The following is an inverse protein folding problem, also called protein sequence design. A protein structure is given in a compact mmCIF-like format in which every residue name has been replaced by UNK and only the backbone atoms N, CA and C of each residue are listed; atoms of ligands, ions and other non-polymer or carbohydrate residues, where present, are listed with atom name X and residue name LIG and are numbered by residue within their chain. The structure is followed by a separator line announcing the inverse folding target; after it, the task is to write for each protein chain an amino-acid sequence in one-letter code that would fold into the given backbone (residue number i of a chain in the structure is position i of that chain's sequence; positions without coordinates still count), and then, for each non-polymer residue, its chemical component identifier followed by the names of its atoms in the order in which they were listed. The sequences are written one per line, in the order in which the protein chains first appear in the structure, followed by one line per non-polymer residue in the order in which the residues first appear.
data_IF_733691242003
#
_entry.id   IF_733691242003
#
_cell.length_a   1.000
_cell.length_b   1.000
_cell.length_c   1.000
_cell.angle_alpha   90.00
_cell.angle_beta   90.00
_cell.angle_gamma   90.00
#
_symmetry.space_group_name_H-M   'P 1'
#
loop_
_entity.id
_entity.type
_entity.pdbx_description
1 polymer ?
#
# COMPACT_ATOMS: atom_id res chain seq x y z
N UNK A 1 1.08 1.38 5.57
CA UNK A 1 2.30 0.47 5.14
C UNK A 1 3.19 1.35 3.77
N UNK A 2 4.48 0.54 3.60
CA UNK A 2 4.76 1.38 2.41
C UNK A 2 5.49 0.13 1.25
N UNK A 3 5.18 0.15 0.31
CA UNK A 3 5.80 -1.15 -0.89
C UNK A 3 6.56 -0.34 -1.74
N UNK A 4 7.78 -0.85 -2.51
CA UNK A 4 8.56 -0.04 -3.09
C UNK A 4 8.48 -1.11 -4.49
N UNK A 5 8.58 -0.74 -5.21
CA UNK A 5 9.09 -1.49 -6.88
C UNK A 5 9.69 -0.90 -8.29
N UNK A 6 9.97 -1.61 -9.20
CA UNK A 6 10.51 -0.93 -10.50
C UNK A 6 9.10 -1.11 -11.73
N UNK A 7 9.28 -0.69 -12.56
CA UNK A 7 8.43 -0.92 -13.77
C UNK A 7 8.93 -1.43 -14.46
N UNK A 8 8.63 -2.47 -15.18
CA UNK A 8 9.22 -3.19 -15.95
C UNK A 8 8.90 -3.59 -17.55
N UNK A 9 7.84 -3.09 -17.78
CA UNK A 9 7.35 -2.64 -18.90
C UNK A 9 6.00 -1.47 -19.74
N UNK A 10 6.61 -0.95 -20.49
CA UNK A 10 5.64 0.16 -21.13
C UNK A 10 6.52 1.64 -20.76
N UNK A 11 5.54 2.67 -20.91
CA UNK A 11 6.45 4.23 -20.79
C UNK A 11 7.25 4.73 -19.75
N UNK A 12 6.86 4.13 -18.55
CA UNK A 12 7.97 4.50 -17.40
C UNK A 12 8.75 3.22 -17.12
N UNK A 13 9.47 2.12 -17.60
CA UNK A 13 10.08 1.13 -17.39
C UNK A 13 11.67 1.96 -16.91
N UNK A 14 12.01 1.53 -15.88
CA UNK A 14 12.89 1.92 -15.14
C UNK A 14 12.46 2.63 -13.54
N UNK A 15 11.45 3.35 -13.68
CA UNK A 15 10.63 4.57 -13.31
C UNK A 15 10.52 3.36 -11.51
N UNK A 16 10.90 4.32 -11.01
CA UNK A 16 10.36 3.99 -9.34
C UNK A 16 9.06 4.00 -8.74
N UNK A 17 8.29 3.00 -7.89
CA UNK A 17 6.95 2.54 -7.99
C UNK A 17 7.33 2.80 -6.25
N UNK A 18 6.47 3.72 -5.34
CA UNK A 18 5.92 3.79 -4.48
C UNK A 18 4.33 3.38 -4.22
N UNK A 19 4.04 2.45 -3.66
CA UNK A 19 2.59 2.40 -2.76
C UNK A 19 2.54 2.79 -1.58
N UNK A 20 1.58 3.69 -1.34
CA UNK A 20 1.02 3.87 0.32
C UNK A 20 -0.03 3.02 0.16
N UNK A 21 -0.32 2.36 1.78
CA UNK A 21 -1.66 1.59 1.67
C UNK A 21 -1.96 1.98 3.38
N UNK A 22 -2.54 3.02 3.40
CA UNK A 22 -2.92 3.84 4.56
C UNK A 22 -4.16 2.46 5.28
N UNK A 23 -3.82 2.50 6.31
CA UNK A 23 -4.84 1.10 7.21
C UNK A 23 -6.04 2.13 7.91
N UNK A 24 -6.96 2.05 7.37
CA UNK A 24 -8.35 2.85 8.00
C UNK A 24 -9.33 1.71 8.52
N UNK A 25 -8.76 1.51 9.56
CA UNK A 25 -9.44 -0.24 10.48
C UNK A 25 -10.74 0.94 11.38
N UNK A 26 -12.17 1.20 11.29
CA UNK A 26 -12.75 1.29 11.98
C UNK A 26 -13.50 0.28 13.09
N UNK A 27 -13.03 -0.44 12.78
CA UNK A 27 -13.56 -1.38 13.88
C UNK A 27 -12.28 -2.05 14.82
N UNK A 28 -12.13 -0.70 16.05
CA UNK A 28 -11.58 -0.83 16.80
C UNK A 28 -11.32 -2.25 17.67
N UNK A 29 -12.43 -2.49 18.18
CA UNK A 29 -13.06 -3.54 18.72
C UNK A 29 -12.39 -4.70 18.58
N UNK A 30 -11.55 -4.97 17.30
CA UNK A 30 -10.74 -6.63 16.88
C UNK A 30 -9.67 -6.24 17.75
N UNK A 31 -9.02 -5.13 17.70
CA UNK A 31 -7.90 -5.14 18.48
C UNK A 31 -7.89 -6.14 20.20
N UNK A 32 -9.02 -5.76 20.22
CA UNK A 32 -9.27 -6.76 21.80
C UNK A 32 -9.59 -8.33 21.90
N UNK A 33 -9.79 -9.07 20.78
CA UNK A 33 -9.98 -10.37 20.54
C UNK A 33 -9.38 -10.99 20.11
N UNK A 34 -8.98 -12.55 20.95
CA UNK A 34 -7.88 -13.48 20.59
C UNK A 34 -7.37 -13.93 19.42
N UNK A 35 -8.61 -13.37 17.94
CA UNK A 35 -8.16 -13.97 16.85
C UNK A 35 -7.83 -12.46 16.56
N UNK A 36 -7.60 -11.23 16.57
CA UNK A 36 -7.48 -9.97 16.41
C UNK A 36 -8.00 -9.92 14.95
N UNK A 37 -7.25 -8.40 14.25
CA UNK A 37 -7.78 -8.09 12.99
C UNK A 37 -7.28 -8.94 12.07
N UNK A 38 -8.44 -9.72 11.87
CA UNK A 38 -8.36 -10.95 10.44
C UNK A 38 -8.04 -10.14 9.13
N UNK A 39 -8.59 -8.57 8.64
CA UNK A 39 -8.70 -8.35 7.25
C UNK A 39 -8.81 -6.25 7.61
N UNK A 40 -7.81 -6.31 7.39
CA UNK A 40 -7.67 -4.74 6.98
C UNK A 40 -7.53 -4.47 5.77
N UNK A 41 -8.57 -3.53 5.23
CA UNK A 41 -8.61 -2.60 3.63
C UNK A 41 -8.77 -1.39 4.14
N UNK A 42 -8.22 -0.63 2.97
CA UNK A 42 -8.08 1.24 3.04
C UNK A 42 -7.85 1.82 1.40
N UNK A 43 -7.73 3.21 1.79
CA UNK A 43 -7.09 3.66 0.28
C UNK A 43 -6.32 3.36 -0.12
N UNK A 44 -5.35 3.27 -1.56
CA UNK A 44 -3.95 2.58 -1.49
C UNK A 44 -3.65 3.67 -2.54
N UNK A 45 -2.41 4.48 -2.58
CA UNK A 45 -1.67 5.82 -3.46
C UNK A 45 -0.80 5.00 -3.90
N UNK A 46 -0.53 4.53 -5.56
CA UNK A 46 0.15 4.17 -6.20
C UNK A 46 1.20 5.56 -6.80
N UNK A 47 2.31 5.81 -6.55
CA UNK A 47 3.30 7.21 -6.97
C UNK A 47 3.78 6.31 -8.40
N UNK A 48 4.32 6.59 -9.25
CA UNK A 48 5.24 6.28 -10.22
C UNK A 48 6.07 7.89 -10.42
N UNK A 49 7.24 7.56 -9.41
CA UNK A 49 8.49 8.57 -9.58
C UNK A 49 9.20 8.00 -11.25
N UNK A 50 9.02 8.98 -12.50
CA UNK A 50 9.90 8.76 -13.36
C UNK A 50 11.68 9.75 -12.59
N UNK A 51 12.55 8.68 -12.71
CA UNK A 51 13.55 9.86 -12.67
C UNK A 51 13.79 10.53 -14.18
N UNK A 52 13.50 12.16 -14.27
CA UNK A 52 14.09 12.42 -15.19
C UNK A 52 15.43 12.70 -15.59
#
# INVERSE_FOLDING_TARGET
MLHFGTVTAGKFVGARVVRATEFLNTDLDACYTPEGLQQISGPSTLNIASLL
#
